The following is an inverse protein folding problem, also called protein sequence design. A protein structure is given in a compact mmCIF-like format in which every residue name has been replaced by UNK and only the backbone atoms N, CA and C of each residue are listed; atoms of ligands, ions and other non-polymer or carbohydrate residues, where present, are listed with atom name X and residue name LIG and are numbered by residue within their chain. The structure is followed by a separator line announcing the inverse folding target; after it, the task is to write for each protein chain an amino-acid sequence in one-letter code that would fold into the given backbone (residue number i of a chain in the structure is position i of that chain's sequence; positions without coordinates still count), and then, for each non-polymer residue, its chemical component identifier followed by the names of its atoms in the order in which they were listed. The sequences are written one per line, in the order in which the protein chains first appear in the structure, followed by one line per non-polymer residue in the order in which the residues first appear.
data_IF_258125357549
#
_entry.id   IF_258125357549
#
_cell.length_a   1.000
_cell.length_b   1.000
_cell.length_c   1.000
_cell.angle_alpha   90.00
_cell.angle_beta   90.00
_cell.angle_gamma   90.00
#
_symmetry.space_group_name_H-M   'P 1'
#
loop_
_entity.id
_entity.type
_entity.pdbx_description
1 polymer ?
#
# COMPACT_ATOMS: atom_id res chain seq x y z
N UNK A 1 16.89 7.75 -4.94
CA UNK A 1 16.19 7.21 -5.83
C UNK A 1 14.33 7.85 -5.72
N UNK A 2 14.48 8.87 -6.86
CA UNK A 2 13.43 9.20 -7.47
C UNK A 2 12.16 8.41 -7.48
N UNK A 3 10.92 8.68 -7.46
CA UNK A 3 9.62 8.08 -7.95
C UNK A 3 8.81 9.32 -7.75
N UNK A 4 7.64 9.36 -9.07
CA UNK A 4 6.49 10.04 -9.27
C UNK A 4 5.73 9.50 -9.14
N UNK A 5 4.41 9.24 -8.87
CA UNK A 5 2.90 8.33 -9.12
C UNK A 5 2.31 9.94 -9.59
N UNK A 6 1.21 9.38 -10.90
CA UNK A 6 0.81 10.47 -11.75
C UNK A 6 -0.70 9.53 -11.38
N UNK A 7 -1.61 9.90 -10.70
CA UNK A 7 -2.76 9.68 -10.83
C UNK A 7 -3.65 10.59 -12.23
N UNK A 8 -4.93 9.58 -12.99
CA UNK A 8 -5.79 10.17 -13.60
C UNK A 8 -6.63 9.37 -13.26
N UNK A 9 -8.05 9.54 -13.67
CA UNK A 9 -9.07 9.58 -13.55
C UNK A 9 -9.21 7.80 -13.83
N UNK A 10 -8.95 7.06 -13.11
CA UNK A 10 -9.65 5.38 -13.64
C UNK A 10 -7.97 4.91 -13.93
N UNK A 11 -6.72 5.16 -13.89
CA UNK A 11 -5.01 4.97 -14.30
C UNK A 11 -4.31 5.27 -12.83
N UNK A 12 -3.20 4.29 -12.29
CA UNK A 12 -2.27 4.89 -11.65
C UNK A 12 -1.07 4.20 -12.59
N UNK A 13 0.07 5.42 -12.42
CA UNK A 13 1.21 5.11 -13.43
C UNK A 13 2.08 5.18 -12.30
N UNK A 14 2.94 3.92 -12.19
CA UNK A 14 4.11 4.59 -11.34
C UNK A 14 5.29 4.38 -11.83
N UNK A 15 5.40 6.14 -11.69
CA UNK A 15 7.18 5.83 -12.69
C UNK A 15 8.32 5.75 -11.17
N UNK A 16 9.29 4.67 -11.71
CA UNK A 16 10.46 4.40 -10.89
C UNK A 16 11.99 4.57 -11.84
N UNK A 17 12.35 5.97 -11.62
CA UNK A 17 13.68 6.38 -12.61
C UNK A 17 12.92 6.79 -13.98
N UNK A 18 13.61 6.74 -15.18
CA UNK A 18 13.23 6.35 -16.14
C UNK A 18 12.32 5.39 -16.51
N UNK A 19 11.17 4.92 -15.77
CA UNK A 19 10.50 3.63 -16.16
C UNK A 19 9.15 3.78 -16.37
N UNK A 20 7.87 3.33 -16.81
CA UNK A 20 6.61 3.74 -16.20
C UNK A 20 6.38 2.32 -16.04
N UNK A 21 5.31 1.80 -15.06
CA UNK A 21 5.12 0.80 -15.18
C UNK A 21 3.30 1.32 -14.49
N UNK A 22 2.67 0.00 -14.62
CA UNK A 22 0.71 0.36 -14.65
C UNK A 22 0.57 1.44 -15.89
N UNK A 23 -0.49 0.68 -16.99
CA UNK A 23 -1.39 1.27 -17.78
C UNK A 23 -2.61 1.07 -17.62
N UNK A 24 -3.13 1.87 -17.44
CA UNK A 24 -4.91 1.83 -17.34
C UNK A 24 -5.44 1.52 -18.60
N UNK A 25 -6.11 0.23 -18.97
CA UNK A 25 -6.77 0.37 -20.41
C UNK A 25 -8.20 0.25 -20.32
N UNK A 26 -8.59 1.84 -20.62
CA UNK A 26 -10.09 1.72 -20.82
C UNK A 26 -10.76 0.68 -21.32
N UNK A 27 -10.43 -0.13 -22.40
CA UNK A 27 -10.52 -1.19 -23.19
C UNK A 27 -10.91 -2.71 -22.18
N UNK A 28 -10.26 -2.55 -20.72
CA UNK A 28 -10.29 -3.75 -20.23
C UNK A 28 -11.81 -3.69 -18.99
N UNK A 29 -12.62 -4.24 -18.95
CA UNK A 29 -13.51 -4.44 -17.68
C UNK A 29 -12.98 -5.74 -17.17
N UNK A 30 -12.22 -5.18 -15.72
CA UNK A 30 -11.41 -5.55 -14.68
C UNK A 30 -12.58 -6.59 -14.05
N UNK A 31 -12.75 -7.56 -13.84
CA UNK A 31 -13.25 -8.51 -12.71
C UNK A 31 -12.33 -7.96 -11.66
N UNK A 32 -13.61 -8.73 -10.77
CA UNK A 32 -13.24 -8.34 -8.83
C UNK A 32 -12.11 -9.27 -8.77
N UNK A 33 -11.36 -10.24 -9.08
CA UNK A 33 -9.99 -10.49 -8.76
C UNK A 33 -8.73 -9.21 -9.39
N UNK A 34 -9.11 -8.58 -10.79
CA UNK A 34 -8.72 -7.66 -11.25
C UNK A 34 -8.37 -6.46 -10.55
N UNK A 35 -9.29 -6.04 -9.96
CA UNK A 35 -9.83 -4.90 -9.14
C UNK A 35 -9.17 -4.79 -7.92
N UNK A 36 -9.79 -6.44 -7.08
CA UNK A 36 -8.44 -6.02 -5.66
C UNK A 36 -6.92 -6.06 -5.82
N UNK A 37 -6.53 -6.64 -6.84
CA UNK A 37 -5.07 -6.79 -7.71
C UNK A 37 -4.79 -5.35 -7.24
N UNK A 38 -5.46 -4.30 -8.62
CA UNK A 38 -5.32 -2.64 -8.79
C UNK A 38 -5.15 -1.97 -7.19
N UNK A 39 -6.31 -2.65 -6.91
CA UNK A 39 -6.08 -1.59 -5.04
C UNK A 39 -4.64 -1.85 -3.90
N UNK A 40 -4.85 -3.55 -4.25
CA UNK A 40 -3.57 -4.04 -3.39
C UNK A 40 -2.15 -3.70 -4.40
N UNK A 41 -1.87 -3.02 -5.37
CA UNK A 41 -0.80 -2.65 -5.78
C UNK A 41 -0.39 -0.86 -5.79
N UNK A 42 -1.93 -0.31 -5.95
CA UNK A 42 -2.13 1.34 -5.55
C UNK A 42 -1.56 1.39 -3.98
N UNK A 43 -2.25 0.59 -3.04
CA UNK A 43 -1.83 0.77 -2.00
C UNK A 43 -0.52 0.54 -1.58
N UNK A 44 0.20 -0.58 -1.97
CA UNK A 44 1.50 -0.74 -2.02
C UNK A 44 2.54 -0.12 -2.40
N UNK A 45 2.52 1.01 -3.63
CA UNK A 45 2.98 2.04 -3.96
C UNK A 45 2.85 2.74 -3.39
N UNK A 46 1.53 3.09 -2.60
CA UNK A 46 1.66 4.62 -1.64
C UNK A 46 2.17 4.41 -0.81
N UNK A 47 2.60 3.10 0.01
CA UNK A 47 3.04 2.80 1.44
C UNK A 47 4.45 2.98 1.16
N UNK A 48 5.08 2.50 -0.32
CA UNK A 48 6.68 2.96 -0.80
C UNK A 48 6.71 4.17 -0.94
N UNK A 49 5.54 4.94 -1.02
CA UNK A 49 5.79 6.06 -1.25
C UNK A 49 6.45 7.04 0.17
N UNK A 50 5.44 6.84 1.05
CA UNK A 50 5.11 7.13 2.55
C UNK A 50 6.53 6.56 3.11
N UNK A 51 7.03 5.48 2.90
CA UNK A 51 8.37 4.87 3.46
C UNK A 51 9.48 5.56 3.12
N UNK A 52 9.59 6.54 2.12
CA UNK A 52 10.34 7.91 2.36
C UNK A 52 10.54 9.04 3.25
N UNK A 53 9.85 8.89 4.05
CA UNK A 53 9.62 10.09 5.21
C UNK A 53 9.12 9.84 6.34
N UNK A 54 8.55 8.47 6.72
CA UNK A 54 8.24 7.88 7.63
C UNK A 54 9.25 6.25 7.96
N UNK A 55 9.07 6.17 9.48
CA UNK A 55 9.90 5.32 9.36
C UNK A 55 9.01 3.85 10.04
N UNK A 56 7.90 4.19 9.54
CA UNK A 56 6.82 2.70 10.11
C UNK A 56 5.81 3.21 9.00
N UNK A 57 5.31 2.56 7.81
CA UNK A 57 3.80 2.73 7.63
C UNK A 57 3.20 1.13 7.05
N UNK A 58 1.97 1.09 7.57
CA UNK A 58 0.91 0.11 7.38
C UNK A 58 0.10 0.59 5.63
N UNK A 59 -0.26 -1.03 5.91
CA UNK A 59 -1.11 -1.27 4.79
C UNK A 59 -2.50 -2.22 4.98
N UNK A 60 -3.81 -2.00 5.60
CA UNK A 60 -4.62 -2.21 5.85
C UNK A 60 -5.14 -3.36 5.21
N UNK A 61 -5.25 -4.93 5.07
CA UNK A 61 -6.20 -5.63 4.13
C UNK A 61 -7.47 -5.11 4.09
N UNK A 62 -8.31 -4.60 3.68
CA UNK A 62 -9.63 -4.81 2.95
C UNK A 62 -10.55 -5.37 3.68
N UNK A 63 -10.41 -6.39 3.39
CA UNK A 63 -10.68 -7.63 3.40
C UNK A 63 -10.74 -8.16 4.96
N UNK A 64 -10.06 -8.21 5.46
CA UNK A 64 -10.13 -8.76 6.99
C UNK A 64 -9.36 -7.17 7.97
N UNK A 65 -10.16 -6.90 8.73
CA UNK A 65 -10.69 -5.82 9.33
C UNK A 65 -9.48 -5.47 10.54
N UNK A 66 -8.54 -7.16 10.79
CA UNK A 66 -7.89 -7.45 11.91
C UNK A 66 -6.24 -8.05 10.62
N UNK A 67 -6.01 -7.98 9.79
CA UNK A 67 -4.59 -8.09 9.39
C UNK A 67 -4.20 -6.54 8.41
N UNK A 68 -3.10 -6.34 9.03
CA UNK A 68 -1.48 -5.45 8.30
C UNK A 68 -0.67 -6.01 7.63
N UNK A 69 -0.13 -5.45 6.76
CA UNK A 69 1.34 -5.28 6.43
C UNK A 69 1.76 -4.04 7.14
N UNK A 70 2.62 -4.66 7.97
CA UNK A 70 3.96 -3.40 8.54
C UNK A 70 4.96 -3.20 7.43
N UNK A 71 5.15 -2.31 7.09
CA UNK A 71 6.51 -2.13 6.42
C UNK A 71 7.93 -0.56 7.06
N UNK A 72 8.64 -1.37 7.91
CA UNK A 72 9.93 -0.68 8.48
C UNK A 72 10.95 -0.29 7.01
N UNK A 73 11.24 0.42 7.18
CA UNK A 73 12.15 1.09 6.12
C UNK A 73 13.79 0.98 6.85
N UNK A 74 14.87 0.61 6.66
CA UNK A 74 15.90 -0.08 6.74
C UNK A 74 17.02 0.70 5.93
N UNK A 75 18.64 1.36 5.78
CA UNK A 75 19.04 2.18 5.29
C UNK A 75 19.06 2.05 3.75
N UNK A 76 18.89 0.48 3.07
CA UNK A 76 18.66 0.04 1.82
C UNK A 76 17.76 -0.78 1.75
N UNK A 77 17.11 -1.37 2.43
CA UNK A 77 16.34 -2.16 2.47
C UNK A 77 14.62 -1.27 3.05
N UNK A 78 13.45 -2.47 2.88
CA UNK A 78 12.29 -2.66 3.57
C UNK A 78 11.87 -3.55 4.14
N UNK A 79 11.89 -3.76 5.47
CA UNK A 79 11.23 -4.89 5.73
C UNK A 79 9.84 -4.93 6.38
N UNK A 80 9.40 -6.02 5.91
CA UNK A 80 7.76 -6.49 5.43
C UNK A 80 7.33 -7.48 6.28
N UNK A 81 6.34 -7.24 7.16
CA UNK A 81 6.12 -8.36 8.10
C UNK A 81 4.44 -8.15 8.17
N UNK A 82 3.60 -9.55 8.70
CA UNK A 82 1.95 -9.17 8.50
C UNK A 82 2.25 -9.10 10.22
N UNK A 83 1.25 -8.64 10.54
CA UNK A 83 0.47 -7.98 11.58
C UNK A 83 -0.95 -8.22 12.05
N UNK A 84 -1.54 -8.11 13.43
CA UNK A 84 -2.82 -8.60 13.49
C UNK A 84 -2.91 -7.78 14.44
N UNK A 85 -4.03 -6.56 13.94
CA UNK A 85 -4.21 -4.95 15.21
C UNK A 85 -6.00 -5.11 14.53
N UNK A 86 -6.78 -4.17 15.56
CA UNK A 86 -8.39 -4.19 15.39
C UNK A 86 -7.74 -2.35 14.63
N UNK A 87 -8.66 -2.65 13.41
CA UNK A 87 -8.51 -1.23 12.87
C UNK A 87 -9.31 0.28 13.33
N UNK A 88 -8.34 1.11 13.55
CA UNK A 88 -9.04 2.33 14.47
C UNK A 88 -9.95 2.65 13.33
N UNK A 89 -10.87 3.16 14.16
CA UNK A 89 -12.19 3.65 13.54
C UNK A 89 -11.93 5.07 12.75
N UNK A 90 -12.39 4.87 11.51
CA UNK A 90 -11.55 6.25 10.30
C UNK A 90 -10.14 6.07 9.86
N UNK A 91 -9.65 4.74 9.98
CA UNK A 91 -8.25 4.47 9.51
C UNK A 91 -8.27 4.58 7.64
N UNK A 92 -7.26 4.59 6.93
CA UNK A 92 -7.27 4.27 5.59
C UNK A 92 -6.61 2.87 5.29
N UNK A 93 -6.55 2.73 4.11
CA UNK A 93 -5.73 1.51 3.72
C UNK A 93 -4.62 1.87 3.67
N UNK A 94 -4.22 2.80 3.67
CA UNK A 94 -2.56 3.12 3.92
C UNK A 94 -2.31 3.96 5.21
N UNK A 95 -1.43 4.00 5.92
CA UNK A 95 -1.48 4.53 6.95
C UNK A 95 0.10 4.93 7.46
N UNK A 96 0.36 6.20 8.21
CA UNK A 96 1.68 6.60 9.22
C UNK A 96 1.20 6.50 10.18
N UNK A 97 2.30 6.56 11.43
CA UNK A 97 2.28 7.36 12.69
C UNK A 97 1.06 6.86 13.61
N UNK A 98 0.15 5.97 13.03
CA UNK A 98 -0.85 5.39 13.60
C UNK A 98 -0.29 4.43 14.94
N UNK A 99 -1.10 4.72 16.13
CA UNK A 99 -0.58 3.72 16.89
C UNK A 99 -1.70 2.23 16.99
N UNK A 100 -1.13 1.12 16.28
CA UNK A 100 -1.63 0.04 16.47
C UNK A 100 -1.07 -0.77 17.70
N UNK A 101 -2.30 -1.60 18.15
CA UNK A 101 -2.00 -2.13 19.38
C UNK A 101 -2.34 -3.85 18.87
N UNK A 102 -0.94 -4.45 18.48
CA UNK A 102 -0.27 -5.42 17.89
C UNK A 102 -0.79 -6.31 18.63
N UNK A 103 -1.47 -7.36 18.53
CA UNK A 103 -1.93 -8.55 19.16
C UNK A 103 -1.48 -10.14 18.61
N UNK A 104 -1.14 -11.17 19.71
CA UNK A 104 -0.70 -12.25 19.08
C UNK A 104 -1.71 -12.97 18.03
N UNK A 105 -1.03 -13.73 16.74
CA UNK A 105 -1.98 -14.39 16.12
C UNK A 105 -2.78 -15.52 16.87
N UNK A 106 -3.47 -15.61 16.70
CA UNK A 106 -4.84 -16.48 17.72
C UNK A 106 -4.73 -17.96 17.09
#
# INVERSE_FOLDING_TARGET
MGFAIQFEEYSSKLCVDDKTYGEYRADIELDILSMNIYDWFSNFVQAIILSKNNNIVYISDVETSEVWIKMIPDEENIQISEIYADKPDGSHSVETDINIDEKNKI
#
